data_IF_287833330196
#
_entry.id   IF_287833330196
#
_cell.length_a   1.000
_cell.length_b   1.000
_cell.length_c   1.000
_cell.angle_alpha   90.00
_cell.angle_beta   90.00
_cell.angle_gamma   90.00
#
_symmetry.space_group_name_H-M   'P 1'
#
loop_
_entity.id
_entity.type
_entity.pdbx_description
1 polymer ?
#
# COMPACT_ATOMS: atom_id res chain seq x y z
N UNK A 1 -17.36 1.65 1.55
CA UNK A 1 -17.05 0.93 0.15
C UNK A 1 -17.49 0.87 -1.13
N UNK A 2 -18.84 1.06 -0.48
CA UNK A 2 -19.77 0.82 -1.96
C UNK A 2 -19.69 2.12 -2.79
N UNK A 3 -19.52 3.66 -2.56
CA UNK A 3 -18.70 4.20 -2.77
C UNK A 3 -17.64 4.00 -4.21
N UNK A 4 -16.82 3.22 -3.90
CA UNK A 4 -15.81 2.90 -4.43
C UNK A 4 -16.09 2.34 -5.98
N UNK A 5 -16.63 0.51 -5.34
CA UNK A 5 -17.04 -0.36 -5.72
C UNK A 5 -18.32 0.24 -7.00
N UNK A 6 -19.17 1.34 -6.64
CA UNK A 6 -20.10 1.87 -7.92
C UNK A 6 -18.97 2.19 -9.01
N UNK A 7 -17.59 2.85 -8.24
CA UNK A 7 -16.74 3.61 -9.73
C UNK A 7 -16.18 2.93 -10.24
N UNK A 8 -15.31 1.95 -9.53
CA UNK A 8 -14.19 1.14 -10.16
C UNK A 8 -14.56 0.04 -10.10
N UNK A 9 -13.98 -1.04 -10.77
CA UNK A 9 -14.39 -2.25 -11.96
C UNK A 9 -13.98 -3.06 -10.79
N UNK A 10 -12.74 -2.21 -10.31
CA UNK A 10 -11.22 -2.99 -9.75
C UNK A 10 -10.71 -2.65 -8.62
N UNK A 11 -10.55 -2.70 -7.40
CA UNK A 11 -9.91 -1.96 -6.20
C UNK A 11 -8.76 -2.91 -6.21
N UNK A 12 -7.43 -2.65 -6.81
CA UNK A 12 -6.35 -3.41 -5.99
C UNK A 12 -5.29 -3.27 -5.07
N UNK A 13 -5.47 -3.58 -3.47
CA UNK A 13 -5.18 -3.53 -2.00
C UNK A 13 -3.76 -3.97 -2.14
N UNK A 14 -2.67 -3.29 -2.19
CA UNK A 14 -1.21 -3.90 -2.53
C UNK A 14 -0.44 -3.14 -0.99
N UNK A 15 0.31 -4.20 -0.82
CA UNK A 15 1.63 -3.89 0.40
C UNK A 15 3.03 -4.48 0.46
N UNK A 16 4.27 -3.48 0.31
CA UNK A 16 5.24 -4.00 0.01
C UNK A 16 6.26 -4.25 1.37
N UNK A 17 7.05 -5.54 1.69
CA UNK A 17 8.08 -5.33 2.60
C UNK A 17 9.39 -4.95 2.18
N UNK A 18 10.10 -3.96 2.65
CA UNK A 18 11.30 -3.72 2.01
C UNK A 18 12.56 -3.81 2.97
N UNK A 19 14.11 -4.12 2.27
CA UNK A 19 15.23 -4.30 2.78
C UNK A 19 15.82 -3.08 3.46
N UNK A 20 14.87 -1.48 3.54
CA UNK A 20 15.12 -0.24 4.02
C UNK A 20 14.28 0.75 3.36
N UNK A 21 14.29 2.11 3.76
CA UNK A 21 13.32 3.15 3.05
C UNK A 21 13.49 3.78 1.94
N UNK A 22 14.76 3.45 1.73
CA UNK A 22 15.16 4.35 0.28
C UNK A 22 14.65 3.54 -0.64
N UNK A 23 13.42 3.83 -1.35
CA UNK A 23 12.74 3.36 -2.96
C UNK A 23 13.80 3.32 -3.86
N UNK A 24 15.14 3.76 -4.17
CA UNK A 24 15.96 4.19 -5.17
C UNK A 24 16.65 3.10 -4.74
N UNK A 25 17.50 2.62 -3.54
CA UNK A 25 18.57 1.95 -3.24
C UNK A 25 18.19 0.65 -2.52
N UNK A 26 16.97 0.59 -1.90
CA UNK A 26 16.59 -0.75 -0.70
C UNK A 26 15.64 -1.67 -2.05
N UNK A 27 15.87 -2.93 -1.76
CA UNK A 27 14.75 -3.29 -2.46
C UNK A 27 13.38 -4.10 -1.71
N UNK A 28 12.25 -4.28 -2.83
CA UNK A 28 11.47 -5.14 -2.39
C UNK A 28 11.57 -6.45 -1.69
N UNK A 29 11.00 -7.32 -0.95
CA UNK A 29 11.55 -8.73 -0.51
C UNK A 29 10.20 -9.91 0.11
N UNK A 30 9.42 -8.22 -0.10
CA UNK A 30 7.81 -8.89 -0.27
C UNK A 30 6.82 -8.00 -0.94
N UNK A 31 6.13 -8.75 -2.43
CA UNK A 31 5.14 -7.98 -2.76
C UNK A 31 3.85 -8.62 -2.79
N UNK A 32 2.75 -8.17 -2.20
CA UNK A 32 1.47 -8.66 -1.79
C UNK A 32 0.26 -7.99 -2.40
N UNK A 33 -0.64 -8.31 -3.18
CA UNK A 33 -1.65 -7.68 -3.63
C UNK A 33 -3.12 -8.72 -3.58
N UNK A 34 -4.54 -7.68 -3.53
CA UNK A 34 -5.49 -8.11 -3.56
C UNK A 34 -6.12 -7.45 -4.70
N UNK A 35 -6.98 -8.10 -5.39
CA UNK A 35 -7.69 -7.10 -6.63
C UNK A 35 -9.19 -7.87 -6.13
N UNK A 36 -10.32 -6.79 -5.60
CA UNK A 36 -11.36 -6.76 -5.31
C UNK A 36 -12.46 -6.48 -6.47
N UNK A 37 -13.07 -6.89 -7.02
CA UNK A 37 -14.24 -6.85 -7.72
C UNK A 37 -15.83 -7.44 -7.14
N UNK A 38 -16.73 -6.72 -7.39
CA UNK A 38 -17.93 -6.42 -6.88
C UNK A 38 -18.14 -7.12 -5.60
N UNK A 39 -16.93 -6.59 -4.87
CA UNK A 39 -17.11 -6.42 -3.21
C UNK A 39 -15.98 -7.68 -2.70
N UNK A 40 -15.75 -8.90 -3.84
CA UNK A 40 -14.99 -9.83 -3.24
C UNK A 40 -14.10 -9.51 -3.77
N UNK A 41 -12.58 -10.97 -3.26
CA UNK A 41 -11.96 -10.67 -3.31
C UNK A 41 -11.88 -11.87 -4.25
N UNK A 42 -11.33 -11.58 -5.95
CA UNK A 42 -11.54 -12.59 -7.01
C UNK A 42 -9.94 -12.91 -7.24
N UNK A 43 -8.91 -12.43 -6.87
CA UNK A 43 -7.58 -12.69 -7.33
C UNK A 43 -6.73 -12.32 -5.76
N UNK A 44 -5.72 -13.16 -5.87
CA UNK A 44 -4.76 -12.32 -4.68
C UNK A 44 -3.36 -12.91 -5.79
N UNK A 45 -2.08 -12.44 -4.86
CA UNK A 45 -0.88 -13.35 -4.99
C UNK A 45 0.24 -12.31 -3.55
N UNK A 46 1.12 -13.39 -3.48
CA UNK A 46 2.03 -12.86 -2.48
C UNK A 46 3.12 -13.63 -2.75
N UNK A 47 4.20 -12.75 -2.76
CA UNK A 47 5.34 -12.94 -3.69
C UNK A 47 7.04 -12.72 -2.88
N UNK A 48 7.23 -13.38 -2.07
CA UNK A 48 8.43 -13.31 -1.81
C UNK A 48 9.64 -13.05 -2.96
N UNK A 49 10.37 -12.44 -2.92
CA UNK A 49 11.74 -11.71 -4.01
C UNK A 49 12.91 -11.72 -3.68
N UNK A 50 13.51 -12.39 -4.15
CA UNK A 50 15.15 -12.51 -4.60
C UNK A 50 15.68 -11.56 -4.23
N UNK A 51 17.05 -11.20 -3.28
CA UNK A 51 17.57 -10.17 -3.21
C UNK A 51 18.45 -10.36 -4.42
N UNK A 52 19.16 -9.00 -4.76
CA UNK A 52 20.27 -8.81 -5.61
C UNK A 52 21.72 -9.41 -5.25
N UNK A 53 22.13 -10.52 -6.18
CA UNK A 53 23.49 -10.73 -5.41
C UNK A 53 24.69 -10.10 -4.73
N UNK A 54 25.05 -10.22 -3.31
CA UNK A 54 25.55 -9.43 -2.88
C UNK A 54 25.05 -8.54 -1.45
N UNK A 55 23.71 -8.24 -1.79
CA UNK A 55 23.12 -7.66 -1.19
C UNK A 55 22.36 -8.55 0.35
N UNK A 56 22.56 -7.99 1.57
CA UNK A 56 22.29 -8.59 2.84
C UNK A 56 20.73 -8.21 3.00
N UNK A 57 19.95 -8.99 4.25
CA UNK A 57 18.97 -8.34 5.16
C UNK A 57 19.30 -8.08 6.00
N UNK A 58 19.22 -7.16 6.71
CA UNK A 58 19.47 -6.73 8.06
C UNK A 58 19.08 -7.72 9.70
N UNK A 59 19.28 -7.48 10.27
CA UNK A 59 18.51 -8.73 11.46
C UNK A 59 17.16 -7.55 12.11
N UNK A 60 17.19 -6.13 11.87
CA UNK A 60 16.19 -5.70 12.15
C UNK A 60 14.98 -6.19 11.52
N UNK A 61 15.70 -6.20 10.21
CA UNK A 61 14.74 -6.37 9.07
C UNK A 61 13.26 -7.69 9.05
N UNK A 62 14.77 -8.53 9.31
CA UNK A 62 14.07 -10.19 9.45
C UNK A 62 13.08 -10.35 10.88
N UNK A 63 13.81 -9.79 12.03
CA UNK A 63 13.21 -9.37 13.20
C UNK A 63 11.21 -8.66 13.06
N UNK A 64 11.31 -7.53 12.29
CA UNK A 64 10.73 -6.57 11.90
C UNK A 64 8.92 -7.55 11.12
N UNK A 65 9.86 -8.42 10.13
CA UNK A 65 9.10 -9.12 8.92
C UNK A 65 8.81 -10.61 8.99
N UNK A 66 9.84 -11.01 9.73
CA UNK A 66 9.81 -12.72 10.23
C UNK A 66 10.57 -13.62 8.78
N UNK A 67 11.07 -12.54 8.09
CA UNK A 67 11.12 -13.15 6.23
C UNK A 67 12.70 -13.13 6.56
N UNK A 68 13.07 -13.83 5.98
CA UNK A 68 15.03 -14.43 6.38
C UNK A 68 15.51 -14.38 4.91
N UNK A 69 16.71 -13.91 4.89
CA UNK A 69 17.43 -14.36 3.55
C UNK A 69 17.75 -15.76 3.00
N UNK A 70 17.40 -16.88 3.80
CA UNK A 70 17.43 -18.36 3.63
C UNK A 70 16.04 -18.56 2.99
N UNK A 71 14.86 -18.27 3.60
CA UNK A 71 13.70 -18.11 2.84
C UNK A 71 13.27 -17.34 1.55
N UNK A 72 14.13 -16.25 1.33
CA UNK A 72 14.14 -15.47 -0.28
C UNK A 72 14.99 -15.79 -1.14
N UNK A 73 16.05 -17.04 -0.66
CA UNK A 73 16.90 -17.61 -1.83
C UNK A 73 15.77 -18.63 -2.03
N UNK A 74 15.88 -19.58 -1.22
CA UNK A 74 14.58 -20.87 -1.66
C UNK A 74 13.35 -20.65 -2.44
N UNK A 75 12.79 -19.36 -1.83
CA UNK A 75 11.22 -19.44 -2.18
C UNK A 75 11.02 -17.97 -3.30
N UNK A 76 11.96 -17.42 -3.54
CA UNK A 76 11.71 -15.90 -3.12
C UNK A 76 11.65 -16.10 -5.20
N UNK A 77 10.72 -15.52 -5.98
CA UNK A 77 10.88 -15.22 -7.35
C UNK A 77 11.57 -14.25 -7.99
N UNK A 78 11.91 -14.59 -9.28
CA UNK A 78 12.62 -13.33 -9.53
C UNK A 78 11.82 -11.92 -9.37
N UNK A 79 12.43 -10.87 -10.05
CA UNK A 79 11.94 -9.56 -10.03
C UNK A 79 11.06 -9.44 -10.72
N UNK A 80 11.44 -9.65 -11.97
CA UNK A 80 10.32 -9.34 -13.21
C UNK A 80 9.64 -10.43 -13.08
N UNK A 81 9.37 -11.37 -12.89
CA UNK A 81 8.51 -12.57 -12.28
C UNK A 81 7.55 -11.44 -11.79
N UNK A 82 7.89 -11.08 -10.52
CA UNK A 82 6.85 -9.95 -9.87
C UNK A 82 6.95 -8.73 -10.59
N UNK A 83 7.24 -8.24 -10.84
CA UNK A 83 7.08 -6.93 -11.72
C UNK A 83 5.94 -7.28 -12.72
N UNK A 84 5.93 -8.33 -13.70
CA UNK A 84 5.15 -8.64 -14.63
C UNK A 84 3.62 -9.51 -13.90
N UNK A 85 3.59 -9.89 -12.78
CA UNK A 85 2.39 -10.30 -11.99
C UNK A 85 1.69 -9.19 -11.57
N UNK A 86 2.28 -8.08 -10.90
CA UNK A 86 2.05 -6.63 -10.77
C UNK A 86 1.14 -5.92 -11.51
N UNK A 87 1.91 -5.73 -12.43
CA UNK A 87 1.38 -5.16 -14.00
C UNK A 87 0.35 -5.84 -14.30
N UNK A 88 0.11 -6.81 -14.60
CA UNK A 88 -1.09 -8.02 -15.24
C UNK A 88 -1.98 -7.29 -14.39
N UNK A 89 -1.91 -7.04 -13.11
CA UNK A 89 -3.07 -6.95 -12.23
C UNK A 89 -3.42 -5.79 -11.90
N UNK A 90 -2.69 -4.56 -12.09
CA UNK A 90 -2.98 -2.73 -12.60
C UNK A 90 -3.13 -2.61 -13.80
N UNK A 91 -3.07 -3.80 -14.94
CA UNK A 91 -3.37 -3.46 -16.45
C UNK A 91 -5.19 -3.60 -16.71
N UNK A 92 -5.69 -3.87 -15.82
CA UNK A 92 -7.05 -4.19 -15.70
C UNK A 92 -8.15 -2.87 -15.69
N UNK A 93 -8.68 -3.00 -16.62
CA UNK A 93 -9.54 -1.71 -16.73
C UNK A 93 -10.20 -0.94 -15.52
N UNK A 94 -10.18 0.42 -15.35
CA UNK A 94 -11.26 1.08 -14.45
C UNK A 94 -10.92 0.97 -12.83
N UNK A 95 -9.04 0.41 -12.61
CA UNK A 95 -8.22 0.52 -11.65
C UNK A 95 -8.52 1.80 -10.53
N UNK A 96 -8.59 1.20 -9.28
CA UNK A 96 -8.39 2.10 -7.96
C UNK A 96 -6.99 1.15 -7.18
N UNK A 97 -6.25 1.74 -6.86
CA UNK A 97 -4.65 1.29 -6.34
C UNK A 97 -4.90 2.24 -4.51
N UNK A 98 -4.97 1.16 -3.78
CA UNK A 98 -4.82 1.01 -2.43
C UNK A 98 -3.86 0.63 -1.58
N UNK A 99 -3.23 1.58 -0.69
CA UNK A 99 -2.21 1.07 0.59
C UNK A 99 -2.35 1.33 1.83
N UNK A 100 -2.13 1.31 2.87
CA UNK A 100 -1.59 2.02 4.02
C UNK A 100 -1.01 2.60 3.78
N UNK A 101 -0.79 4.04 4.10
CA UNK A 101 0.72 5.04 3.69
C UNK A 101 0.85 4.52 2.49
N UNK A 102 0.24 4.83 1.15
CA UNK A 102 0.16 4.67 0.29
C UNK A 102 1.32 5.09 -0.69
N UNK A 103 1.73 6.40 -0.04
CA UNK A 103 3.18 7.16 -0.92
C UNK A 103 4.23 6.52 -0.75
N UNK A 104 4.63 5.54 0.70
CA UNK A 104 5.80 4.83 0.46
C UNK A 104 6.23 3.17 -0.27
N UNK A 105 4.84 2.91 -0.23
CA UNK A 105 4.85 1.66 -1.39
C UNK A 105 4.52 2.31 -2.83
N UNK A 106 3.81 2.82 -3.14
CA UNK A 106 3.69 3.56 -4.29
C UNK A 106 5.17 4.35 -4.91
N UNK A 107 6.01 4.42 -4.04
CA UNK A 107 7.52 5.09 -4.63
C UNK A 107 7.84 3.76 -4.72
N UNK A 108 8.05 2.96 -4.11
CA UNK A 108 9.00 1.66 -4.14
C UNK A 108 8.42 0.81 -5.57
N UNK A 109 7.20 0.61 -5.24
CA UNK A 109 6.68 0.02 -6.43
C UNK A 109 6.79 0.43 -8.21
N UNK A 110 6.88 2.42 -8.21
CA UNK A 110 7.29 2.89 -9.47
C UNK A 110 8.54 2.85 -9.28
N UNK A 111 9.73 2.46 -8.96
CA UNK A 111 10.99 2.43 -9.29
C UNK A 111 11.56 0.53 -9.38
N UNK A 112 10.86 -0.21 -8.75
CA UNK A 112 11.04 -1.43 -9.36
C UNK A 112 10.59 -2.05 -10.18
N UNK A 113 8.98 -1.12 -10.83
CA UNK A 113 8.67 -1.39 -12.30
C UNK A 113 9.56 -0.66 -13.10
N UNK A 114 9.72 0.33 -13.03
CA UNK A 114 10.97 1.20 -14.04
C UNK A 114 12.26 0.44 -14.31
N UNK A 115 12.44 -0.38 -13.40
CA UNK A 115 13.42 -1.19 -13.12
C UNK A 115 13.12 -2.64 -14.19
N UNK A 116 12.52 -3.44 -13.87
CA UNK A 116 11.90 -4.70 -14.02
C UNK A 116 10.70 -5.07 -14.82
N UNK A 117 10.39 -4.07 -15.59
CA UNK A 117 8.97 -3.68 -16.25
C UNK A 117 8.32 -2.38 -16.51
N UNK A 118 7.13 -2.33 -16.51
CA UNK A 118 6.65 -0.87 -17.40
C UNK A 118 6.08 0.43 -16.00
N UNK A 119 7.19 0.93 -15.33
CA UNK A 119 6.64 1.74 -14.18
C UNK A 119 5.23 2.88 -15.19
N UNK A 120 5.35 3.08 -16.87
CA UNK A 120 4.20 3.82 -16.82
C UNK A 120 3.08 3.24 -17.22
N UNK A 121 2.44 2.12 -16.46
CA UNK A 121 1.61 1.78 -16.11
C UNK A 121 0.55 2.39 -15.15
N UNK A 122 1.50 3.31 -14.07
CA UNK A 122 0.77 3.79 -13.21
C UNK A 122 0.65 5.30 -13.15
N UNK A 123 0.97 5.73 -14.95
CA UNK A 123 0.30 7.43 -14.96
C UNK A 123 -0.35 7.93 -15.14
N UNK A 124 -1.76 6.89 -14.47
CA UNK A 124 -3.34 7.17 -15.31
C UNK A 124 -3.96 6.31 -14.08
N UNK A 125 -3.61 5.48 -13.23
CA UNK A 125 -4.07 5.05 -12.17
C UNK A 125 -4.32 6.02 -11.00
N UNK A 126 -5.81 5.61 -10.77
CA UNK A 126 -6.45 6.29 -9.55
C UNK A 126 -5.56 5.80 -8.38
N UNK A 127 -5.72 6.60 -7.12
CA UNK A 127 -4.70 5.94 -5.77
C UNK A 127 -5.67 6.86 -4.45
N UNK A 128 -5.76 6.15 -3.82
CA UNK A 128 -6.19 6.37 -2.45
C UNK A 128 -5.36 5.56 -1.39
N UNK A 129 -5.02 6.56 -0.11
CA UNK A 129 -4.13 6.32 1.05
C UNK A 129 -5.10 6.17 2.31
N UNK A 130 -5.52 4.93 2.39
CA UNK A 130 -5.97 4.64 3.54
C UNK A 130 -5.70 5.64 4.99
N UNK A 131 -4.25 5.69 5.41
CA UNK A 131 -4.15 6.32 6.11
C UNK A 131 -4.57 7.75 6.23
N UNK A 132 -4.19 8.66 4.94
CA UNK A 132 -5.17 9.53 5.29
C UNK A 132 -6.09 10.00 5.61
N UNK A 133 -7.30 8.67 5.17
CA UNK A 133 -8.51 8.36 5.73
C UNK A 133 -9.03 8.39 6.47
N UNK A 134 -7.90 7.54 7.22
CA UNK A 134 -7.62 7.10 8.92
C UNK A 134 -7.63 8.25 10.15
N UNK A 135 -6.72 8.90 9.01
CA UNK A 135 -6.63 10.24 10.16
C UNK A 135 -7.61 10.93 10.56
N UNK A 136 -8.62 11.80 9.19
CA UNK A 136 -9.28 11.93 9.58
C UNK A 136 -10.22 11.51 10.34
N UNK A 137 -9.99 10.35 10.74
CA UNK A 137 -11.60 9.51 11.88
C UNK A 137 -11.20 8.92 13.20
N UNK A 138 -10.10 9.03 13.48
CA UNK A 138 -8.97 9.22 14.46
C UNK A 138 -7.98 9.57 15.27
N UNK A 139 -7.57 10.02 16.41
CA UNK A 139 -6.71 10.98 16.57
C UNK A 139 -5.48 9.67 16.61
N UNK A 140 -4.06 10.79 16.76
CA UNK A 140 -2.77 10.35 16.73
C UNK A 140 -3.06 8.60 17.59
N UNK A 141 -2.25 7.23 17.86
CA UNK A 141 -1.12 7.15 17.06
C UNK A 141 -2.03 6.50 15.77
N UNK A 142 -1.50 6.79 14.60
CA UNK A 142 -1.82 6.38 13.12
C UNK A 142 -1.37 5.17 12.18
N UNK A 143 -0.64 4.45 13.14
CA UNK A 143 -0.38 3.09 12.49
C UNK A 143 -0.81 2.19 11.85
N UNK A 144 -1.12 1.16 11.07
CA UNK A 144 -2.11 -0.20 10.80
C UNK A 144 -2.16 -0.44 11.82
N UNK A 145 -1.46 -1.01 12.78
CA UNK A 145 -1.95 -1.77 14.24
C UNK A 145 -3.24 -0.47 15.26
N UNK A 146 -2.77 0.61 14.89
CA UNK A 146 -3.68 1.32 15.82
C UNK A 146 -5.04 1.61 15.05
N UNK A 147 -4.91 1.42 13.77
CA UNK A 147 -6.28 1.03 13.36
C UNK A 147 -7.01 -0.31 13.10
N UNK A 148 -6.51 -1.19 13.52
CA UNK A 148 -6.97 -2.72 13.61
C UNK A 148 -7.71 -2.34 14.74
N UNK A 149 -7.00 -1.92 15.86
CA UNK A 149 -7.57 -2.23 16.85
C UNK A 149 -8.48 -1.13 17.14
N UNK A 150 -8.01 0.13 16.87
CA UNK A 150 -9.24 1.34 16.93
C UNK A 150 -11.14 0.92 16.35
N UNK A 151 -11.04 0.16 15.42
CA UNK A 151 -12.02 -0.57 14.74
C UNK A 151 -12.13 -1.90 15.00
N UNK A 152 -11.62 -2.55 16.06
CA UNK A 152 -12.22 -3.90 16.56
C UNK A 152 -12.16 -4.83 15.55
N UNK A 153 -10.92 -4.81 14.89
CA UNK A 153 -10.67 -5.66 13.08
C UNK A 153 -9.78 -7.10 14.06
N UNK A 154 -10.11 -7.93 13.34
CA UNK A 154 -9.63 -9.68 13.40
C UNK A 154 -8.56 -9.57 13.24
N UNK A 155 -7.87 -8.93 12.08
CA UNK A 155 -6.41 -9.33 11.35
C UNK A 155 -5.61 -8.35 12.61
N UNK A 156 -4.01 -8.64 12.06
CA UNK A 156 -2.77 -8.06 13.18
C UNK A 156 -1.91 -7.67 12.14
N UNK A 157 -1.26 -6.63 12.55
CA UNK A 157 -0.47 -5.82 11.61
C UNK A 157 1.31 -6.99 11.86
N UNK A 158 1.19 -7.96 11.15
CA UNK A 158 2.21 -9.01 11.28
C UNK A 158 3.19 -8.65 11.22
N UNK A 159 3.74 -7.56 9.70
CA UNK A 159 4.86 -6.90 8.54
C UNK A 159 4.85 -8.29 7.73
N UNK A 160 3.60 -8.99 7.45
CA UNK A 160 3.75 -9.64 6.56
C UNK A 160 2.79 -9.05 5.34
N UNK A 161 3.49 -8.50 3.91
CA UNK A 161 2.68 -7.81 3.39
C UNK A 161 0.79 -8.23 2.61
N UNK A 162 0.91 -9.92 2.64
CA UNK A 162 -0.30 -10.23 2.69
C UNK A 162 -1.21 -10.04 3.72
N UNK A 163 -1.12 -10.12 5.03
CA UNK A 163 -2.23 -9.30 6.08
C UNK A 163 -2.05 -8.29 6.25
N UNK A 164 -1.10 -7.29 6.52
CA UNK A 164 -1.61 -6.27 6.23
C UNK A 164 -2.12 -5.59 4.77
N UNK A 165 -2.29 -6.18 3.76
CA UNK A 165 -3.74 -5.42 2.85
C UNK A 165 -4.35 -6.26 3.28
N UNK A 166 -4.37 -7.58 3.80
CA UNK A 166 -6.03 -7.67 4.35
C UNK A 166 -6.54 -7.03 4.99
N UNK A 167 -5.64 -6.64 6.27
CA UNK A 167 -6.08 -6.01 7.37
C UNK A 167 -6.97 -4.40 6.73
N UNK A 168 -5.72 -4.01 5.81
CA UNK A 168 -6.02 -2.61 4.88
C UNK A 168 -7.24 -2.81 4.26
N UNK A 169 -7.89 -3.88 3.10
CA UNK A 169 -9.11 -4.01 3.16
C UNK A 169 -10.34 -4.29 4.23
N UNK A 170 -9.87 -4.60 4.73
CA UNK A 170 -11.06 -4.75 6.58
C UNK A 170 -11.44 -3.68 6.65
N UNK A 171 -10.00 -2.59 7.28
CA UNK A 171 -10.17 -1.06 7.57
C UNK A 171 -10.97 -0.84 6.86
N UNK A 172 -10.59 -0.68 5.34
CA UNK A 172 -11.86 0.28 4.29
C UNK A 172 -13.19 -0.14 4.34
N UNK A 173 -13.29 -1.85 4.74
CA UNK A 173 -15.13 -1.86 5.05
C UNK A 173 -15.50 -1.13 6.06
N UNK A 174 -14.79 -1.07 7.07
CA UNK A 174 -14.89 -0.73 8.44
C UNK A 174 -15.27 0.70 8.47
N UNK A 175 -14.35 1.15 7.93
CA UNK A 175 -13.88 2.74 7.31
C UNK A 175 -15.79 3.19 6.47
N UNK A 176 -15.74 2.54 5.50
CA UNK A 176 -17.13 3.17 5.02
C UNK A 176 -18.17 2.57 5.70
N UNK A 177 -18.26 1.34 6.74
CA UNK A 177 -19.67 1.49 7.46
C UNK A 177 -19.69 2.72 8.14
N UNK A 178 -18.42 2.75 8.56
CA UNK A 178 -18.84 4.78 9.48
C UNK A 178 -19.45 5.62 8.90
N UNK A 179 -18.49 5.75 7.68
CA UNK A 179 -18.72 7.23 6.68
C UNK A 179 -18.16 6.88 5.72
N UNK A 180 -19.43 6.26 3.83
CA UNK A 180 -18.52 6.28 3.33
C UNK A 180 -18.51 7.59 1.65
N UNK A 181 -17.44 7.91 2.12
CA UNK A 181 -16.91 9.03 1.58
C UNK A 181 -15.42 9.00 0.63
N UNK A 182 -14.93 7.94 -0.03
CA UNK A 182 -13.75 7.95 0.16
C UNK A 182 -13.65 8.39 -1.08
N UNK A 183 -14.42 8.66 -2.02
CA UNK A 183 -14.17 9.18 -3.32
C UNK A 183 -13.90 10.50 -3.32
N UNK A 184 -13.78 11.25 -2.20
CA UNK A 184 -13.09 12.45 -1.95
C UNK A 184 -11.71 12.76 -1.61
N UNK A 185 -11.29 11.41 -1.20
CA UNK A 185 -9.97 11.16 -0.82
C UNK A 185 -9.20 10.64 -2.10
N UNK A 186 -9.89 10.13 -3.21
CA UNK A 186 -8.79 9.75 -4.47
C UNK A 186 -8.09 10.61 -4.75
N UNK A 187 -6.95 10.19 -5.19
CA UNK A 187 -6.01 11.14 -5.46
C UNK A 187 -5.57 12.46 -4.50
N UNK A 188 -5.69 11.98 -2.96
CA UNK A 188 -5.60 13.05 -2.40
C UNK A 188 -4.77 12.79 -1.13
N UNK A 189 -3.65 12.92 -0.85
CA UNK A 189 -2.86 12.44 -0.33
C UNK A 189 -2.16 13.37 1.13
N UNK A 190 -2.44 13.06 2.44
CA UNK A 190 -2.79 13.73 3.72
C UNK A 190 -1.15 13.53 4.23
N UNK A 191 -0.04 14.70 4.56
CA UNK A 191 1.13 14.43 5.17
C UNK A 191 1.44 15.33 6.17
N UNK A 192 2.28 14.85 7.33
CA UNK A 192 2.38 15.48 8.14
C UNK A 192 3.57 16.81 8.20
N UNK A 193 2.90 18.04 8.03
CA UNK A 193 3.90 19.53 7.75
C UNK A 193 5.28 19.88 8.56
N UNK A 194 5.46 18.77 9.72
CA UNK A 194 6.84 18.75 10.10
C UNK A 194 7.69 17.82 9.62
N UNK A 195 7.05 16.62 8.82
CA UNK A 195 7.69 16.16 8.04
C UNK A 195 7.88 16.15 6.61
N UNK A 196 7.14 16.67 6.24
CA UNK A 196 6.81 16.53 4.48
C UNK A 196 6.31 16.01 3.81
N UNK A 197 6.39 15.86 2.61
CA UNK A 197 6.26 14.40 2.06
C UNK A 197 7.02 13.50 1.80
N UNK A 198 6.92 12.28 2.19
CA UNK A 198 7.86 11.21 2.09
C UNK A 198 8.53 10.84 0.42
N UNK A 199 9.38 10.93 -0.03
CA UNK A 199 9.76 10.47 -1.29
C UNK A 199 9.45 11.64 -2.12
N UNK A 200 9.49 11.36 -3.22
CA UNK A 200 9.15 12.08 -4.59
C UNK A 200 7.44 12.38 -4.85
N UNK A 201 7.47 13.21 -5.16
CA UNK A 201 5.07 13.85 -5.28
C UNK A 201 5.29 12.93 -6.66
N UNK A 202 4.03 12.13 -6.35
CA UNK A 202 3.20 11.70 -7.49
C UNK A 202 2.57 12.55 -8.46
N UNK A 203 2.82 12.96 -9.82
CA UNK A 203 2.11 14.21 -10.12
C UNK A 203 0.35 13.91 -10.55
N UNK A 204 0.16 12.95 -10.43
CA UNK A 204 -1.62 12.12 -10.43
C UNK A 204 -2.20 12.75 -8.66
N UNK A 205 -1.34 13.12 -7.89
CA UNK A 205 -1.62 12.90 -6.25
C UNK A 205 -1.28 14.68 -5.99
N UNK A 206 -2.96 15.27 -5.59
CA UNK A 206 -2.85 16.21 -4.62
C UNK A 206 -2.17 16.31 -2.92
N UNK A 207 -1.30 16.98 -2.84
CA UNK A 207 -0.70 16.77 -1.28
C UNK A 207 -1.32 17.78 -0.41
N UNK A 208 -1.91 17.73 0.84
CA UNK A 208 -2.33 18.35 1.45
C UNK A 208 -1.92 17.99 3.26
N UNK A 209 -1.95 19.13 3.83
CA UNK A 209 -0.83 19.48 5.62
C UNK A 209 -2.09 18.59 6.17
N UNK A 210 -1.43 17.88 6.88
CA UNK A 210 -2.51 17.08 7.56
C UNK A 210 -2.29 16.35 9.00
N UNK A 211 -1.58 17.38 9.84
CA UNK A 211 -0.92 17.13 11.54
C UNK A 211 -1.49 16.18 12.01
N UNK A 212 -1.39 15.67 13.45
CA UNK A 212 -1.61 14.75 14.02
C UNK A 212 -3.00 15.01 14.69
N UNK A 213 -3.35 16.53 15.05
CA UNK A 213 -4.38 16.91 15.31
C UNK A 213 -5.00 18.35 14.85
N UNK A 214 -5.45 17.28 13.68
CA UNK A 214 -6.62 17.97 12.72
C UNK A 214 -7.84 17.54 13.00
N UNK A 215 -8.73 18.46 13.04
CA UNK A 215 -10.07 18.79 13.79
C UNK A 215 -10.85 18.94 11.98
N UNK A 216 -11.01 18.74 11.01
CA UNK A 216 -11.50 19.25 9.56
C UNK A 216 -10.62 17.86 9.12
N UNK A 217 -11.68 17.41 8.04
CA UNK A 217 -11.33 16.36 6.93
C UNK A 217 -10.50 17.25 5.96
N UNK A 218 -9.71 16.58 5.67
CA UNK A 218 -8.09 16.69 4.44
C UNK A 218 -8.93 17.85 3.08
N UNK A 219 -10.49 17.08 2.45
CA UNK A 219 -10.65 17.70 2.01
C UNK A 219 -11.57 19.21 1.94
N UNK A 220 -11.86 19.32 2.73
CA UNK A 220 -12.58 20.86 3.68
C UNK A 220 -11.57 21.82 3.32
#
# INVERSE_FOLDING_TARGET
MQSLLNRFENIIIFDTETTGIDHKRDEIIELAALRVSYGEVVEEFDYLIKLSPGKRLSAFISDLTGITEDQLEAEGVSKETAACRMEKMLSHPNTLVVAYNAQFDLCFLYYYLARYGNAGILKNIKMLDALTVYKDRRPYPHKLCNAIEAYGLSGENSHRAIDDARATLELMYAMGKEYDDFDRYINLFGYNPKFGVSGPKISSVCYQPQPYDSYKKIYE
#
